data_IF_184895029900
#
_entry.id   IF_184895029900
#
_cell.length_a   1.000
_cell.length_b   1.000
_cell.length_c   1.000
_cell.angle_alpha   90.00
_cell.angle_beta   90.00
_cell.angle_gamma   90.00
#
_symmetry.space_group_name_H-M   'P 1'
#
loop_
_entity.id
_entity.type
_entity.pdbx_description
1 polymer ?
#
# COMPACT_ATOMS: atom_id res chain seq x y z
N UNK A 1 -4.19 -40.56 -14.63
CA UNK A 1 -2.55 -40.00 -13.52
C UNK A 1 -2.84 -38.72 -13.30
N UNK A 2 -3.77 -38.50 -12.69
CA UNK A 2 -3.89 -36.91 -12.55
C UNK A 2 -4.14 -36.98 -10.28
N UNK A 3 -3.21 -36.68 -9.68
CA UNK A 3 -3.58 -36.68 -8.49
C UNK A 3 -3.21 -34.96 -8.25
N UNK A 4 -4.42 -34.68 -7.46
CA UNK A 4 -4.63 -33.29 -6.87
C UNK A 4 -3.16 -32.74 -6.21
N UNK A 5 -2.27 -31.62 -7.27
CA UNK A 5 -0.99 -31.72 -6.29
C UNK A 5 -1.63 -30.68 -4.89
N UNK A 6 -0.68 -30.73 -3.97
CA UNK A 6 -0.98 -29.75 -2.72
C UNK A 6 -0.69 -28.71 -2.90
N UNK A 7 -1.73 -27.91 -2.87
CA UNK A 7 -1.08 -26.20 -2.69
C UNK A 7 -0.23 -26.14 -1.28
N UNK A 8 1.31 -26.05 -1.59
CA UNK A 8 1.85 -26.14 0.02
C UNK A 8 1.54 -23.90 0.03
N UNK A 9 0.84 -23.94 1.50
CA UNK A 9 1.12 -22.16 1.67
C UNK A 9 2.39 -22.03 1.89
N UNK A 10 3.14 -20.91 1.36
CA UNK A 10 4.45 -20.41 2.02
C UNK A 10 4.07 -20.53 3.36
N UNK A 11 5.09 -20.14 4.13
CA UNK A 11 5.28 -19.53 5.44
C UNK A 11 5.07 -18.30 5.41
N UNK A 12 5.84 -17.58 4.23
CA UNK A 12 5.75 -16.24 4.13
C UNK A 12 4.75 -15.84 2.87
N UNK A 13 3.94 -14.53 2.60
CA UNK A 13 3.20 -14.33 1.74
C UNK A 13 3.15 -12.94 1.51
N UNK A 14 3.85 -12.52 0.08
CA UNK A 14 4.06 -11.15 -0.20
C UNK A 14 3.12 -10.58 -0.58
N UNK A 15 3.03 -9.09 -0.85
CA UNK A 15 1.60 -8.41 -1.20
C UNK A 15 2.35 -7.60 -1.77
N UNK A 16 2.26 -7.35 -3.37
CA UNK A 16 2.87 -6.38 -4.66
C UNK A 16 1.76 -5.22 -5.12
N UNK A 17 1.70 -4.77 -4.31
CA UNK A 17 0.91 -3.19 -4.58
C UNK A 17 1.51 -2.09 -5.24
N UNK A 18 0.75 -1.70 -6.37
CA UNK A 18 1.26 -0.31 -7.15
C UNK A 18 -0.46 0.39 -7.90
N UNK A 19 -0.64 1.51 -8.28
CA UNK A 19 -1.15 2.44 -8.88
C UNK A 19 -0.66 2.27 -10.71
N UNK A 20 -2.01 1.83 -11.31
CA UNK A 20 -1.69 1.72 -12.72
C UNK A 20 -2.42 3.12 -13.20
N UNK A 21 -2.16 3.39 -14.68
CA UNK A 21 -2.54 4.51 -15.02
C UNK A 21 -1.92 4.17 -16.32
N UNK A 22 -2.84 5.31 -17.84
CA UNK A 22 -2.54 4.82 -18.76
C UNK A 22 -0.69 5.30 -19.15
N UNK A 23 -0.43 6.04 -18.36
CA UNK A 23 0.77 6.59 -18.39
C UNK A 23 1.84 5.41 -18.24
N UNK A 24 1.58 4.40 -17.25
CA UNK A 24 2.14 3.20 -16.17
C UNK A 24 1.71 3.19 -15.04
N UNK A 25 2.69 2.82 -14.70
CA UNK A 25 3.17 2.33 -12.89
C UNK A 25 3.51 2.98 -12.09
N UNK A 26 3.49 3.35 -10.76
CA UNK A 26 3.00 4.69 -9.70
C UNK A 26 3.59 4.27 -8.34
N UNK A 27 4.83 3.83 -8.06
CA UNK A 27 4.55 3.82 -6.51
C UNK A 27 4.64 1.97 -6.37
N UNK A 28 5.36 1.58 -6.69
CA UNK A 28 5.70 -0.24 -7.07
C UNK A 28 6.25 -0.55 -5.27
N UNK A 29 5.36 -1.62 -4.44
CA UNK A 29 6.40 -1.51 -3.63
C UNK A 29 5.79 -3.50 -3.19
N UNK A 30 6.70 -4.48 -2.49
CA UNK A 30 6.65 -5.71 -2.19
C UNK A 30 6.48 -5.09 -0.78
N UNK A 31 5.50 -5.96 -0.07
CA UNK A 31 5.23 -5.53 1.42
C UNK A 31 5.11 -7.30 1.75
N UNK A 32 6.03 -7.76 3.07
CA UNK A 32 5.73 -9.03 3.35
C UNK A 32 4.22 -8.67 4.42
N UNK A 33 3.85 -10.30 4.14
CA UNK A 33 2.38 -10.42 5.06
C UNK A 33 1.03 -9.75 3.49
N UNK A 34 -0.01 -10.09 4.48
CA UNK A 34 -0.88 -9.74 3.91
C UNK A 34 -0.96 -7.91 4.35
N UNK A 35 -1.70 -6.98 3.25
CA UNK A 35 -2.05 -5.69 3.82
C UNK A 35 -2.87 -5.41 4.47
N UNK A 36 -2.76 -4.57 5.23
CA UNK A 36 -3.44 -3.77 5.84
C UNK A 36 -3.86 -2.63 6.31
N UNK A 37 -4.97 -1.81 7.22
CA UNK A 37 -5.28 0.13 6.81
C UNK A 37 -3.70 0.41 7.43
N UNK A 38 -3.09 -0.21 8.30
CA UNK A 38 -1.70 0.43 9.12
C UNK A 38 -0.47 0.55 7.42
N UNK A 39 0.09 -0.65 6.65
CA UNK A 39 0.53 -0.59 5.73
C UNK A 39 0.03 -0.04 4.38
N UNK A 40 -1.28 0.02 4.47
CA UNK A 40 -1.80 0.71 2.55
C UNK A 40 -1.66 2.53 3.39
N UNK A 41 -2.36 2.99 4.36
CA UNK A 41 -1.39 4.39 4.88
C UNK A 41 -0.53 5.04 4.59
N UNK A 42 0.60 3.95 5.52
CA UNK A 42 1.67 4.11 4.87
C UNK A 42 2.53 4.38 3.44
N UNK A 43 1.87 3.43 2.48
CA UNK A 43 2.17 3.14 1.07
C UNK A 43 1.30 4.53 0.86
N UNK A 44 0.01 4.67 1.16
CA UNK A 44 -0.29 5.84 0.60
C UNK A 44 0.18 7.37 0.42
N UNK A 45 0.90 7.94 1.74
CA UNK A 45 1.45 9.06 2.28
C UNK A 45 3.33 8.49 1.86
N UNK A 46 3.16 7.75 1.92
CA UNK A 46 4.73 7.87 1.27
C UNK A 46 5.44 7.35 0.48
N UNK A 47 4.92 6.49 -0.39
CA UNK A 47 5.05 5.97 -1.89
C UNK A 47 4.32 6.37 -2.77
N UNK A 48 2.77 6.39 -2.74
CA UNK A 48 2.00 6.86 -3.68
C UNK A 48 1.25 8.63 -3.86
N UNK A 49 1.07 8.97 -2.88
CA UNK A 49 0.84 10.48 -2.67
C UNK A 49 1.95 11.45 -3.74
N UNK A 50 3.10 11.49 -3.45
CA UNK A 50 4.34 11.95 -3.85
C UNK A 50 4.32 12.06 -5.49
N UNK A 51 3.69 10.94 -5.75
CA UNK A 51 3.70 11.11 -7.14
C UNK A 51 2.29 11.04 -8.07
N UNK A 52 1.48 11.51 -7.29
CA UNK A 52 0.14 11.72 -7.76
C UNK A 52 0.16 13.70 -7.90
N UNK A 53 -0.50 13.70 -9.24
CA UNK A 53 -1.14 15.05 -9.29
C UNK A 53 -1.98 15.59 -9.03
N UNK A 54 -2.30 17.42 -8.51
CA UNK A 54 -3.45 17.70 -8.19
C UNK A 54 -4.60 17.46 -9.03
N UNK A 55 -5.95 16.32 -9.24
CA UNK A 55 -6.68 16.45 -10.15
C UNK A 55 -6.75 14.82 -10.53
N UNK A 56 -5.41 13.76 -10.10
CA UNK A 56 -5.63 12.43 -10.55
C UNK A 56 -7.07 11.88 -9.49
N UNK A 57 -7.37 11.21 -10.20
CA UNK A 57 -8.53 10.33 -9.28
C UNK A 57 -8.26 8.71 -9.23
N UNK A 58 -8.16 8.03 -7.96
CA UNK A 58 -7.78 7.20 -7.61
C UNK A 58 -8.71 6.42 -7.56
N UNK A 59 -9.10 4.91 -8.20
CA UNK A 59 -10.15 4.42 -7.98
C UNK A 59 -9.71 2.65 -7.31
N UNK A 60 -10.12 2.19 -6.44
CA UNK A 60 -9.69 1.41 -5.41
C UNK A 60 -10.61 0.42 -5.43
N UNK A 61 -10.57 -0.86 -5.18
CA UNK A 61 -11.78 -1.83 -4.62
C UNK A 61 -12.88 -1.53 -3.79
N UNK A 62 -13.35 -1.91 -3.16
CA UNK A 62 -14.61 -1.99 -2.04
C UNK A 62 -13.30 -2.17 -0.99
N UNK A 63 -12.43 -3.00 -0.66
CA UNK A 63 -11.29 -3.45 0.55
C UNK A 63 -11.77 -2.52 1.85
N UNK A 64 -11.54 -2.93 2.97
CA UNK A 64 -11.57 -2.21 4.59
C UNK A 64 -10.74 -1.46 4.48
N UNK A 65 -9.37 -1.92 4.09
CA UNK A 65 -8.32 -1.17 4.36
C UNK A 65 -7.81 -0.13 3.44
N UNK A 66 -9.36 -0.05 2.56
CA UNK A 66 -9.20 1.31 1.95
C UNK A 66 -10.09 2.54 2.52
N UNK A 67 -10.37 1.75 3.12
CA UNK A 67 -11.54 2.72 4.07
C UNK A 67 -10.51 3.82 5.33
N UNK A 68 -9.91 4.61 5.13
CA UNK A 68 -8.40 5.18 5.71
C UNK A 68 -9.32 6.13 6.39
N UNK A 69 -10.27 6.20 7.24
CA UNK A 69 -11.04 7.60 7.80
C UNK A 69 -10.11 7.87 9.22
N UNK A 70 -10.05 8.98 9.48
CA UNK A 70 -9.04 9.23 10.72
C UNK A 70 -7.61 8.90 10.64
N UNK A 71 -6.69 8.29 9.71
CA UNK A 71 -5.61 7.41 9.96
C UNK A 71 -4.65 8.51 9.25
N UNK A 72 -5.06 9.07 7.97
CA UNK A 72 -3.97 9.32 7.07
C UNK A 72 -3.24 11.04 7.94
N UNK A 73 -4.24 11.09 9.09
CA UNK A 73 -4.01 12.41 9.49
C UNK A 73 -2.50 11.92 10.43
N UNK A 74 -3.22 10.96 11.47
CA UNK A 74 -2.75 10.31 12.51
C UNK A 74 -1.39 10.37 11.46
N UNK A 75 -0.83 9.27 10.10
CA UNK A 75 0.64 9.05 9.86
C UNK A 75 1.12 10.12 9.37
N UNK A 76 0.19 11.34 8.85
CA UNK A 76 0.74 12.46 8.38
C UNK A 76 1.61 13.18 9.64
N UNK A 77 1.51 13.59 10.68
CA UNK A 77 1.59 13.55 12.48
C UNK A 77 3.20 12.75 12.56
N UNK A 78 3.24 11.34 12.27
CA UNK A 78 4.45 10.68 12.60
C UNK A 78 4.87 10.67 11.98
N UNK A 79 4.90 11.26 10.55
CA UNK A 79 5.69 11.65 9.01
C UNK A 79 6.47 12.69 9.38
N UNK A 80 6.13 13.71 10.15
CA UNK A 80 6.53 14.98 10.58
C UNK A 80 7.79 15.21 11.82
N UNK A 81 7.20 13.90 12.68
CA UNK A 81 7.86 13.88 13.91
C UNK A 81 9.20 12.90 13.80
N UNK A 82 9.20 11.77 12.38
CA UNK A 82 10.33 10.87 12.16
C UNK A 82 11.83 12.36 11.24
N UNK A 83 10.93 12.77 10.42
CA UNK A 83 11.91 14.03 10.07
C UNK A 83 12.58 15.22 10.91
N UNK A 84 12.16 15.24 12.04
CA UNK A 84 12.95 15.68 13.21
C UNK A 84 14.17 15.28 14.07
N UNK A 85 13.54 14.12 13.88
CA UNK A 85 14.77 13.09 14.83
C UNK A 85 15.61 12.53 14.02
N UNK A 86 15.81 12.80 12.52
CA UNK A 86 17.20 12.74 11.32
C UNK A 86 17.84 13.75 11.17
N UNK A 87 17.59 14.94 12.41
CA UNK A 87 17.79 16.03 11.76
C UNK A 87 18.81 17.07 13.03
#
# INVERSE_FOLDING_TARGET
>A
MGGAVPLRRPTCSLTLIDALSVNGLHGVQVLEGALNQHSFALYIARILAPQLRRGDVLVLDNLRVHHLTGLLAQTSRQLRASRRVER
#
